data_IF_696337698301
#
_entry.id   IF_696337698301
#
_cell.length_a   1.000
_cell.length_b   1.000
_cell.length_c   1.000
_cell.angle_alpha   90.00
_cell.angle_beta   90.00
_cell.angle_gamma   90.00
#
_symmetry.space_group_name_H-M   'P 1'
#
loop_
_entity.id
_entity.type
_entity.pdbx_description
1 polymer ?
#
# COMPACT_ATOMS: atom_id res chain seq x y z
N UNK A 1 -5.44 52.45 -19.09
CA UNK A 1 -3.86 52.31 -18.78
C UNK A 1 -4.19 51.41 -17.08
N UNK A 2 -4.30 52.19 -16.16
CA UNK A 2 -4.92 52.17 -14.72
C UNK A 2 -5.79 50.31 -14.84
N UNK A 3 -6.86 50.18 -15.62
CA UNK A 3 -7.94 49.22 -15.21
C UNK A 3 -6.81 48.20 -15.63
N UNK A 4 -6.31 48.06 -16.94
CA UNK A 4 -5.13 46.56 -17.10
C UNK A 4 -4.17 46.18 -16.29
N UNK A 5 -3.35 47.25 -15.51
CA UNK A 5 -2.25 46.63 -15.17
C UNK A 5 -2.84 46.26 -13.09
N UNK A 6 -4.51 46.86 -12.72
CA UNK A 6 -5.10 46.05 -11.74
C UNK A 6 -5.48 44.92 -12.26
N UNK A 7 -6.14 44.80 -13.28
CA UNK A 7 -6.29 42.93 -13.65
C UNK A 7 -5.19 42.05 -14.01
N UNK A 8 -3.93 42.70 -14.22
CA UNK A 8 -2.61 41.90 -14.39
C UNK A 8 -1.80 41.72 -12.92
N UNK A 9 -2.50 42.42 -11.83
CA UNK A 9 -2.21 42.26 -10.30
C UNK A 9 -3.22 41.13 -9.70
N UNK A 10 -4.38 41.55 -10.28
CA UNK A 10 -5.08 40.33 -9.87
C UNK A 10 -4.46 38.97 -10.48
N UNK A 11 -4.57 38.95 -11.74
CA UNK A 11 -4.01 37.80 -12.32
C UNK A 11 -3.33 36.99 -11.61
N UNK A 12 -1.95 37.44 -11.26
CA UNK A 12 -0.83 37.81 -10.68
C UNK A 12 -0.95 36.90 -9.06
N UNK A 13 -1.90 37.38 -8.37
CA UNK A 13 -2.41 36.86 -7.22
C UNK A 13 -3.14 35.57 -6.98
N UNK A 14 -3.77 35.65 -7.86
CA UNK A 14 -4.33 34.26 -8.09
C UNK A 14 -3.44 32.66 -8.82
N UNK A 15 -2.38 33.14 -9.37
CA UNK A 15 -1.41 32.13 -9.71
C UNK A 15 -0.49 32.12 -8.27
N UNK A 16 0.00 32.51 -7.69
CA UNK A 16 0.35 32.17 -6.14
C UNK A 16 -0.19 31.43 -5.34
N UNK A 17 -1.83 31.10 -5.32
CA UNK A 17 -2.27 29.74 -4.67
C UNK A 17 -2.36 28.79 -4.62
N UNK A 18 -0.95 28.09 -5.71
CA UNK A 18 -1.00 26.96 -6.01
C UNK A 18 0.10 26.07 -5.69
N UNK A 19 0.65 26.62 -4.74
CA UNK A 19 1.94 25.26 -4.52
C UNK A 19 2.22 25.88 -3.47
N UNK A 20 1.65 25.40 -1.71
CA UNK A 20 1.71 25.70 -0.39
C UNK A 20 2.60 24.44 -0.17
N UNK A 21 3.88 24.74 0.47
CA UNK A 21 5.15 23.85 0.52
C UNK A 21 4.97 22.50 1.39
N UNK A 22 5.18 21.82 1.70
CA UNK A 22 4.81 20.38 2.50
C UNK A 22 5.37 20.70 3.55
N UNK A 23 4.74 20.93 4.63
CA UNK A 23 4.66 20.75 5.94
C UNK A 23 6.40 20.24 6.44
N UNK A 24 7.18 20.65 7.30
CA UNK A 24 7.92 20.00 7.65
C UNK A 24 7.79 18.55 8.40
N UNK A 25 6.87 18.51 9.40
CA UNK A 25 6.42 17.82 10.60
C UNK A 25 5.63 16.12 9.33
N UNK A 26 5.20 16.77 8.25
CA UNK A 26 4.76 15.40 6.95
C UNK A 26 6.19 14.64 6.50
N UNK A 27 7.24 15.50 6.10
CA UNK A 27 8.04 15.09 5.47
C UNK A 27 9.19 14.09 6.88
N UNK A 28 8.87 14.59 7.68
CA UNK A 28 9.64 13.90 8.85
C UNK A 28 8.37 12.68 9.51
N UNK A 29 7.29 12.65 9.51
CA UNK A 29 6.58 11.40 9.83
C UNK A 29 6.84 10.41 8.64
N UNK A 30 6.46 10.87 6.85
CA UNK A 30 6.82 9.75 5.79
C UNK A 30 8.18 9.33 5.89
N UNK A 31 9.13 9.90 6.61
CA UNK A 31 10.44 9.70 6.35
C UNK A 31 10.72 8.21 7.52
N UNK A 32 10.44 8.33 8.77
CA UNK A 32 10.46 7.39 9.59
C UNK A 32 9.17 6.31 9.29
N UNK A 33 8.18 6.44 8.86
CA UNK A 33 6.81 5.53 8.81
C UNK A 33 6.83 4.59 9.08
N UNK A 34 7.90 3.64 8.22
CA UNK A 34 8.30 2.50 8.18
C UNK A 34 9.00 1.40 8.98
N UNK A 35 9.90 2.06 9.69
CA UNK A 35 10.91 1.46 10.78
C UNK A 35 10.38 1.78 12.33
N UNK A 36 9.24 3.16 12.29
CA UNK A 36 9.15 3.78 13.57
C UNK A 36 7.14 4.49 13.57
N UNK A 37 6.51 3.67 12.82
CA UNK A 37 5.21 4.01 12.98
C UNK A 37 4.34 4.63 13.83
N UNK A 38 4.51 3.80 15.63
CA UNK A 38 4.05 4.71 16.12
C UNK A 38 5.00 6.13 16.27
N UNK A 39 5.63 6.69 16.51
CA UNK A 39 6.59 8.18 16.35
C UNK A 39 6.14 8.66 15.40
N UNK A 40 5.42 8.22 14.16
CA UNK A 40 5.16 8.61 12.96
C UNK A 40 3.75 9.04 13.02
N UNK A 41 3.02 8.47 13.70
CA UNK A 41 1.77 8.50 14.04
C UNK A 41 1.47 10.07 15.03
N UNK A 42 2.56 9.39 16.38
CA UNK A 42 2.55 10.82 17.31
C UNK A 42 3.06 12.01 16.55
N UNK A 43 3.71 12.22 15.97
CA UNK A 43 4.04 12.93 15.16
C UNK A 43 3.05 14.09 14.39
N UNK A 44 2.30 13.46 13.98
CA UNK A 44 1.04 13.96 12.59
C UNK A 44 0.24 14.09 13.93
N UNK A 45 -0.33 13.62 14.65
CA UNK A 45 -1.45 13.83 16.09
C UNK A 45 -1.08 15.26 16.58
N UNK A 46 0.04 15.48 17.01
CA UNK A 46 0.24 16.49 17.36
C UNK A 46 0.04 17.84 16.67
N UNK A 47 -0.28 17.29 15.29
CA UNK A 47 -0.74 18.68 14.07
C UNK A 47 -2.35 19.02 14.82
N UNK A 48 -2.02 20.67 15.34
CA UNK A 48 -3.48 21.17 15.64
C UNK A 48 -4.31 21.52 14.37
N UNK A 49 -5.83 21.27 14.13
CA UNK A 49 -6.64 20.94 12.83
C UNK A 49 -6.31 20.83 11.99
N UNK A 50 -5.62 19.92 11.60
CA UNK A 50 -4.99 19.78 10.49
C UNK A 50 -5.83 20.09 8.75
N UNK A 51 -7.39 19.96 9.18
CA UNK A 51 -8.14 19.89 8.00
C UNK A 51 -8.75 21.05 8.16
N UNK A 52 -8.11 22.39 9.12
CA UNK A 52 -8.15 23.72 8.66
C UNK A 52 -7.17 24.25 8.41
N UNK A 53 -6.07 24.21 8.64
CA UNK A 53 -4.57 24.22 8.44
C UNK A 53 -3.80 23.98 7.39
N UNK A 54 -4.17 22.99 7.00
CA UNK A 54 -3.57 22.57 5.38
C UNK A 54 -4.31 22.74 4.48
N UNK A 55 -3.35 22.85 3.27
CA UNK A 55 -3.98 22.73 1.98
C UNK A 55 -5.14 21.49 1.50
N UNK A 56 -5.50 21.59 1.03
CA UNK A 56 -6.78 20.04 0.54
C UNK A 56 -5.28 18.93 0.26
N UNK A 57 -4.17 19.16 -0.85
CA UNK A 57 -3.28 18.18 -1.19
C UNK A 57 -2.32 17.96 0.16
N UNK A 58 -1.86 18.80 1.33
CA UNK A 58 -1.14 18.59 1.97
C UNK A 58 -2.12 18.04 3.39
N UNK A 59 -3.64 18.10 3.46
CA UNK A 59 -4.46 17.54 4.18
C UNK A 59 -4.17 15.14 3.83
N UNK A 60 -4.73 15.72 2.31
CA UNK A 60 -4.52 14.44 1.78
C UNK A 60 -3.42 13.20 2.17
N UNK A 61 -2.50 14.39 2.05
CA UNK A 61 -0.98 13.71 2.29
C UNK A 61 -0.75 13.07 3.63
N UNK A 62 -1.28 14.18 4.65
CA UNK A 62 -1.16 14.11 6.00
C UNK A 62 -2.12 13.11 6.23
N UNK A 63 -3.07 12.60 6.04
CA UNK A 63 -4.12 11.26 5.70
C UNK A 63 -3.63 10.01 5.68
N UNK A 64 -3.46 9.81 4.38
CA UNK A 64 -2.11 8.97 3.97
C UNK A 64 -1.45 8.73 4.89
N UNK A 65 -0.36 9.64 5.21
CA UNK A 65 1.14 8.69 5.93
C UNK A 65 0.06 8.73 7.27
N UNK A 66 -0.52 9.22 8.06
CA UNK A 66 -1.16 9.20 9.11
C UNK A 66 -1.72 7.56 9.39
N UNK A 67 -2.76 7.21 8.40
CA UNK A 67 -3.33 5.68 7.85
C UNK A 67 -2.21 4.90 7.80
N UNK A 68 -1.19 4.87 7.13
CA UNK A 68 -0.13 4.03 7.23
C UNK A 68 0.30 4.23 8.39
N UNK A 69 0.91 4.98 9.21
CA UNK A 69 1.13 4.83 10.78
C UNK A 69 0.71 3.99 11.25
N UNK A 70 -0.55 4.59 11.56
CA UNK A 70 -1.48 3.45 12.50
C UNK A 70 -1.61 2.20 12.10
N UNK A 71 -1.82 1.95 10.63
CA UNK A 71 -1.67 0.59 10.31
C UNK A 71 -0.69 -0.23 10.71
N UNK A 72 0.21 0.12 10.09
CA UNK A 72 1.83 -0.61 10.89
C UNK A 72 2.17 -0.82 12.01
N UNK A 73 1.50 0.32 13.19
CA UNK A 73 1.79 -0.18 14.33
C UNK A 73 0.30 -0.84 14.75
N UNK A 74 -0.43 -1.77 14.06
CA UNK A 74 -1.69 -2.24 14.39
C UNK A 74 -2.44 -2.28 14.81
N UNK A 75 -2.73 -0.69 15.20
CA UNK A 75 -4.39 -0.04 15.13
C UNK A 75 -5.26 -0.83 14.95
N UNK A 76 -6.68 -0.85 15.46
CA UNK A 76 -8.17 -1.17 14.62
C UNK A 76 -8.52 0.10 13.70
N UNK A 77 -8.57 -0.37 12.41
CA UNK A 77 -8.83 1.01 11.54
C UNK A 77 -10.23 0.60 10.88
N UNK A 78 -10.95 0.35 11.59
CA UNK A 78 -12.55 -0.26 11.37
C UNK A 78 -12.98 0.44 11.25
N UNK A 79 -12.98 1.96 12.34
CA UNK A 79 -13.54 3.46 12.19
C UNK A 79 -12.92 3.82 11.80
N UNK A 80 -11.42 4.16 10.94
CA UNK A 80 -10.90 5.17 10.50
C UNK A 80 -11.60 5.94 9.04
N UNK A 81 -11.43 6.88 8.82
CA UNK A 81 -11.87 8.03 8.40
C UNK A 81 -10.51 8.99 7.45
N UNK A 82 -9.28 8.78 7.49
CA UNK A 82 -8.46 9.56 7.34
C UNK A 82 -8.58 8.91 5.82
N UNK A 83 -8.70 7.44 5.64
CA UNK A 83 -8.13 6.50 4.58
C UNK A 83 -9.18 7.15 3.57
N UNK A 84 -10.72 7.68 3.59
CA UNK A 84 -11.26 7.97 2.87
C UNK A 84 -11.06 9.40 2.37
N UNK A 85 -10.39 10.51 3.19
CA UNK A 85 -9.58 11.61 2.56
C UNK A 85 -8.51 11.49 1.80
N UNK A 86 -7.77 10.63 2.14
CA UNK A 86 -6.76 10.53 1.14
C UNK A 86 -7.03 9.71 -0.20
N UNK A 87 -8.27 8.72 0.05
CA UNK A 87 -8.36 8.17 -1.12
C UNK A 87 -9.39 9.00 -2.39
N UNK A 88 -10.31 9.80 -1.27
CA UNK A 88 -10.79 10.90 -2.44
C UNK A 88 -10.14 11.82 -3.26
N UNK A 89 -9.04 12.16 -2.69
CA UNK A 89 -7.70 13.16 -3.36
C UNK A 89 -7.18 12.59 -4.48
N UNK A 90 -6.27 11.29 -4.15
CA UNK A 90 -5.48 10.84 -5.22
C UNK A 90 -6.50 9.75 -6.18
N UNK A 91 -7.65 9.45 -5.86
CA UNK A 91 -8.59 9.18 -6.80
C UNK A 91 -8.46 9.92 -8.26
N UNK A 92 -7.95 11.44 -8.03
CA UNK A 92 -8.07 12.43 -8.87
C UNK A 92 -6.73 12.96 -9.15
N UNK A 93 -5.89 12.82 -8.59
CA UNK A 93 -4.56 12.89 -8.32
C UNK A 93 -3.51 12.07 -8.65
N UNK A 94 -3.61 11.14 -10.01
CA UNK A 94 -2.86 9.83 -10.04
C UNK A 94 -1.25 10.40 -10.70
N UNK A 95 -0.90 11.59 -10.70
CA UNK A 95 0.29 12.23 -11.15
C UNK A 95 1.40 11.80 -9.87
N UNK A 96 1.38 11.96 -8.90
CA UNK A 96 1.89 11.21 -7.57
C UNK A 96 1.16 9.38 -7.60
N UNK A 97 1.75 8.68 -8.60
CA UNK A 97 1.29 7.06 -8.78
C UNK A 97 1.85 6.70 -7.31
N UNK A 98 2.81 6.79 -6.57
CA UNK A 98 2.92 6.30 -5.42
C UNK A 98 2.13 6.81 -4.13
N UNK A 99 1.79 8.13 -4.10
CA UNK A 99 0.81 8.16 -3.32
C UNK A 99 -0.28 7.61 -3.78
N UNK A 100 -0.95 7.73 -4.33
CA UNK A 100 -2.26 6.77 -5.14
C UNK A 100 -2.53 5.76 -5.11
N UNK A 101 -1.29 4.95 -5.13
CA UNK A 101 -0.98 3.53 -4.93
C UNK A 101 -1.17 3.17 -3.49
N UNK A 102 -0.49 4.16 -2.30
CA UNK A 102 -0.48 3.73 -1.03
C UNK A 102 -2.01 4.47 -0.78
N UNK A 103 -2.97 4.84 -1.14
CA UNK A 103 -4.05 5.35 -0.68
C UNK A 103 -4.92 4.52 -1.12
N UNK A 104 -4.84 3.75 -2.33
CA UNK A 104 -5.89 2.59 -2.57
C UNK A 104 -5.47 1.77 -1.93
N UNK A 105 -4.21 1.04 -1.66
CA UNK A 105 -4.13 -0.29 -1.20
C UNK A 105 -3.94 0.11 0.62
N UNK A 106 -4.06 0.92 1.19
CA UNK A 106 -4.43 1.41 2.72
C UNK A 106 -5.92 0.97 2.76
N UNK A 107 -6.65 1.93 1.80
CA UNK A 107 -8.08 1.70 1.71
C UNK A 107 -8.85 0.50 1.46
N UNK A 108 -7.58 -0.63 0.97
CA UNK A 108 -8.20 -1.83 0.34
C UNK A 108 -8.24 -2.86 1.92
N UNK A 109 -7.14 -2.40 2.62
CA UNK A 109 -7.29 -3.25 3.64
C UNK A 109 -7.81 -3.30 4.86
N UNK A 110 -8.04 -1.77 4.57
CA UNK A 110 -9.68 -1.09 5.88
C UNK A 110 -10.16 -2.00 5.50
N UNK A 111 -10.73 -1.68 3.67
CA UNK A 111 -11.83 -2.70 3.71
C UNK A 111 -12.65 -3.58 3.90
N UNK A 112 -11.23 -4.60 4.36
CA UNK A 112 -11.20 -6.12 4.67
C UNK A 112 -11.20 -5.65 6.06
N UNK A 113 -11.10 -5.40 6.79
CA UNK A 113 -10.99 -5.22 8.75
C UNK A 113 -12.38 -5.19 8.43
N UNK A 114 -13.04 -4.16 7.63
CA UNK A 114 -14.69 -3.82 7.66
C UNK A 114 -15.38 -5.06 7.21
N UNK A 115 -14.97 -6.14 6.83
CA UNK A 115 -15.32 -7.29 6.17
C UNK A 115 -16.76 -6.95 4.82
N UNK A 116 -15.68 -6.06 4.31
CA UNK A 116 -16.35 -5.77 2.64
C UNK A 116 -15.25 -6.11 1.87
N UNK A 117 -15.16 -7.66 1.12
CA UNK A 117 -14.18 -7.93 0.41
C UNK A 117 -14.30 -7.63 -0.99
N UNK A 118 -15.59 -7.60 -1.86
CA UNK A 118 -15.80 -6.63 -3.13
C UNK A 118 -14.78 -5.77 -3.16
N UNK A 119 -15.01 -4.67 -2.20
CA UNK A 119 -14.54 -3.53 -2.15
C UNK A 119 -13.11 -3.39 -2.24
N UNK A 120 -12.49 -4.33 -1.08
CA UNK A 120 -11.24 -4.90 -0.68
C UNK A 120 -10.23 -4.89 -1.88
N UNK A 121 -11.27 -6.00 -2.35
CA UNK A 121 -10.53 -6.47 -3.81
C UNK A 121 -10.52 -5.39 -4.94
N UNK A 122 -11.85 -5.03 -5.46
CA UNK A 122 -11.73 -3.72 -6.00
C UNK A 122 -10.92 -2.39 -6.13
N UNK A 123 -10.54 -1.98 -4.81
CA UNK A 123 -9.01 -0.82 -4.33
C UNK A 123 -7.84 -1.85 -4.70
N UNK A 124 -7.76 -2.40 -4.26
CA UNK A 124 -6.55 -3.03 -4.81
C UNK A 124 -6.23 -3.85 -5.68
N UNK A 125 -7.30 -3.69 -6.88
CA UNK A 125 -6.95 -3.66 -8.14
C UNK A 125 -6.43 -2.61 -8.87
N UNK A 126 -7.23 -1.50 -8.19
CA UNK A 126 -6.91 -0.38 -8.67
C UNK A 126 -5.39 0.23 -8.15
N UNK A 127 -5.29 0.12 -6.93
CA UNK A 127 -3.86 0.16 -6.54
C UNK A 127 -2.78 -0.56 -7.24
N UNK A 128 -3.17 -1.83 -7.91
CA UNK A 128 -2.19 -2.39 -8.56
C UNK A 128 -1.87 -1.66 -9.99
N UNK A 129 -2.99 -0.93 -10.48
CA UNK A 129 -3.32 -0.30 -11.97
C UNK A 129 -2.05 1.06 -11.58
N UNK A 130 -2.00 1.39 -10.80
CA UNK A 130 -1.75 2.70 -10.18
C UNK A 130 0.59 2.29 -10.52
N UNK A 131 0.75 0.97 -10.22
CA UNK A 131 1.95 0.97 -10.34
C UNK A 131 2.73 0.78 -11.60
N UNK A 132 3.90 1.21 -11.93
CA UNK A 132 4.27 1.33 -13.15
C UNK A 132 5.18 -0.27 -13.71
N UNK A 133 4.87 -0.60 -14.61
CA UNK A 133 4.70 -2.09 -15.26
C UNK A 133 6.24 -2.32 -15.20
N UNK A 134 7.32 -1.65 -14.48
CA UNK A 134 8.93 -2.01 -14.24
C UNK A 134 8.98 -1.41 -12.92
N UNK A 135 9.83 -1.81 -12.19
CA UNK A 135 11.14 -1.19 -11.26
C UNK A 135 10.12 -0.98 -9.89
N UNK A 136 8.87 -0.98 -9.62
CA UNK A 136 8.66 -1.46 -8.41
C UNK A 136 8.51 -2.31 -8.01
N UNK A 137 9.07 -3.53 -8.10
CA UNK A 137 8.98 -4.53 -7.76
C UNK A 137 8.28 -4.88 -6.48
N UNK A 138 9.08 -4.24 -4.91
CA UNK A 138 8.45 -4.75 -3.72
C UNK A 138 7.24 -4.36 -3.68
N UNK A 139 6.76 -3.00 -4.20
CA UNK A 139 5.29 -2.92 -4.38
C UNK A 139 4.16 -3.34 -5.12
N UNK A 140 4.67 -4.09 -6.24
CA UNK A 140 3.90 -5.32 -6.50
C UNK A 140 3.60 -6.42 -6.22
N UNK A 141 5.06 -7.10 -5.44
CA UNK A 141 4.76 -8.47 -4.62
C UNK A 141 3.69 -8.08 -3.57
N UNK A 142 3.90 -6.71 -3.02
CA UNK A 142 2.92 -7.23 -1.81
C UNK A 142 1.31 -6.97 -2.31
N UNK A 143 1.04 -6.42 -3.22
CA UNK A 143 -0.49 -5.99 -4.14
C UNK A 143 -0.76 -7.73 -4.97
N UNK A 144 0.37 -8.25 -4.93
CA UNK A 144 0.25 -9.57 -5.65
C UNK A 144 -0.05 -10.76 -4.20
N UNK A 145 0.81 -10.76 -3.41
CA UNK A 145 0.18 -11.13 -1.94
C UNK A 145 -1.27 -10.92 -1.44
N UNK A 146 -1.44 -9.77 -1.34
CA UNK A 146 -3.10 -9.50 -0.86
C UNK A 146 -3.90 -9.73 -1.02
N UNK A 147 -3.40 -9.58 -3.02
CA UNK A 147 -4.78 -10.33 -4.06
C UNK A 147 -4.96 -11.81 -3.66
N UNK A 148 -4.14 -12.44 -4.02
CA UNK A 148 -4.10 -14.04 -2.96
C UNK A 148 -4.09 -14.31 -1.70
N UNK A 149 -4.63 -13.65 -1.07
CA UNK A 149 -5.05 -13.54 0.26
C UNK A 149 -6.61 -13.27 0.09
N UNK A 150 -6.88 -12.69 -0.49
CA UNK A 150 -8.67 -12.50 -0.27
C UNK A 150 -8.83 -13.51 -1.21
N UNK A 151 -8.01 -13.78 -2.78
CA UNK A 151 -8.66 -15.33 -3.99
C UNK A 151 -8.84 -16.11 -2.91
N UNK A 152 -7.99 -16.20 -1.91
CA UNK A 152 -7.79 -18.07 -0.87
C UNK A 152 -9.06 -17.51 -0.08
N UNK A 153 -9.78 -16.69 0.55
CA UNK A 153 -10.93 -16.31 1.73
C UNK A 153 -11.70 -16.76 0.64
N UNK A 154 -12.01 -16.13 -0.25
CA UNK A 154 -13.08 -16.81 -1.15
C UNK A 154 -13.41 -17.92 -1.87
N UNK A 155 -12.14 -19.09 -1.54
CA UNK A 155 -12.10 -20.09 -2.19
C UNK A 155 -11.55 -20.05 -3.74
N UNK A 156 -10.86 -18.96 -4.19
CA UNK A 156 -10.45 -18.71 -5.50
C UNK A 156 -9.39 -19.14 -5.48
N UNK A 157 -9.22 -20.69 -5.62
CA UNK A 157 -7.91 -21.04 -5.26
C UNK A 157 -6.52 -21.13 -6.53
N UNK A 158 -7.33 -21.54 -7.95
CA UNK A 158 -7.02 -20.72 -9.39
C UNK A 158 -6.01 -19.71 -9.20
N UNK A 159 -6.94 -18.61 -9.18
CA UNK A 159 -6.28 -17.11 -8.59
C UNK A 159 -5.43 -16.89 -7.54
N UNK A 160 -5.74 -17.60 -6.72
CA UNK A 160 -4.57 -17.12 -5.50
C UNK A 160 -3.27 -17.72 -6.40
N UNK A 161 -3.02 -19.43 -6.70
CA UNK A 161 -1.83 -19.39 -7.30
C UNK A 161 -1.58 -18.54 -8.71
N UNK A 162 -2.34 -17.54 -9.33
CA UNK A 162 -1.64 -16.63 -10.52
C UNK A 162 -1.26 -15.82 -9.56
N UNK A 163 -1.68 -15.33 -8.35
CA UNK A 163 -0.76 -14.08 -8.24
C UNK A 163 0.22 -14.73 -7.04
N UNK A 164 0.21 -16.01 -6.64
CA UNK A 164 1.69 -16.29 -5.81
C UNK A 164 2.34 -16.54 -6.61
N UNK A 165 2.01 -17.11 -8.31
CA UNK A 165 3.27 -17.10 -8.97
C UNK A 165 4.00 -15.46 -9.44
N UNK A 166 2.61 -14.64 -9.54
CA UNK A 166 3.17 -13.38 -9.71
C UNK A 166 4.24 -12.52 -9.03
N UNK A 167 3.58 -13.13 -7.30
CA UNK A 167 4.44 -12.27 -6.14
C UNK A 167 5.81 -13.26 -6.10
N UNK A 168 6.10 -14.41 -6.48
CA UNK A 168 7.83 -15.06 -6.75
C UNK A 168 7.86 -14.43 -7.71
N UNK A 169 7.80 -14.55 -9.10
CA UNK A 169 8.35 -13.43 -10.04
C UNK A 169 9.01 -12.24 -9.76
N UNK A 170 8.15 -11.47 -8.74
CA UNK A 170 8.63 -10.50 -8.13
C UNK A 170 9.84 -10.59 -7.15
N UNK A 171 9.50 -11.36 -5.96
CA UNK A 171 10.34 -11.62 -4.90
C UNK A 171 11.81 -12.20 -6.18
N UNK A 172 11.58 -12.94 -6.47
CA UNK A 172 12.61 -13.17 -7.35
C UNK A 172 13.66 -12.27 -8.70
N UNK A 173 12.59 -11.40 -8.43
CA UNK A 173 13.72 -9.92 -9.83
C UNK A 173 14.19 -8.89 -8.25
N UNK A 174 13.95 -9.11 -6.99
CA UNK A 174 14.93 -8.64 -6.14
C UNK A 174 16.07 -9.55 -5.41
N UNK A 175 15.91 -10.65 -5.37
CA UNK A 175 16.75 -11.69 -4.83
C UNK A 175 15.93 -12.10 -3.56
N UNK A 176 15.12 -11.72 -3.20
CA UNK A 176 14.33 -11.94 -1.86
C UNK A 176 13.38 -13.83 -1.87
N UNK A 177 14.59 -14.51 -1.68
CA UNK A 177 14.51 -15.47 -1.20
C UNK A 177 13.41 -16.10 0.21
N UNK A 178 13.43 -15.39 1.05
CA UNK A 178 12.52 -15.29 2.11
C UNK A 178 10.85 -15.29 1.62
N UNK A 179 10.34 -13.69 0.56
CA UNK A 179 9.77 -13.97 -0.38
C UNK A 179 9.23 -14.85 -1.16
N UNK A 180 10.13 -15.45 -1.91
CA UNK A 180 9.80 -16.66 -2.57
C UNK A 180 8.95 -17.46 -1.81
N UNK A 181 9.99 -18.19 -0.82
CA UNK A 181 9.63 -19.14 0.12
C UNK A 181 8.22 -18.97 0.55
N UNK A 182 7.46 -17.77 1.00
CA UNK A 182 6.06 -17.40 1.38
C UNK A 182 5.05 -17.44 -0.35
N UNK A 183 5.98 -17.25 -1.54
CA UNK A 183 4.99 -17.30 -2.72
C UNK A 183 4.89 -18.87 -2.96
N UNK A 184 5.63 -19.43 -2.59
CA UNK A 184 5.53 -20.93 -2.97
C UNK A 184 5.04 -21.68 -1.42
N UNK A 185 4.65 -21.14 -0.45
CA UNK A 185 4.00 -21.65 0.30
C UNK A 185 2.37 -21.37 0.35
N UNK A 186 2.41 -19.81 -0.09
CA UNK A 186 1.03 -19.57 -1.03
C UNK A 186 -0.03 -20.55 -1.83
N UNK A 187 1.10 -20.64 -2.66
CA UNK A 187 0.70 -21.72 -4.09
C UNK A 187 1.07 -23.11 -3.16
N UNK A 188 1.30 -24.06 -2.21
CA UNK A 188 1.43 -24.98 -1.47
C UNK A 188 -0.40 -25.27 -1.25
N UNK A 189 -0.62 -23.80 0.26
CA UNK A 189 -1.78 -24.08 0.76
C UNK A 189 -3.20 -24.04 -0.88
N UNK A 190 -2.87 -23.42 -1.74
CA UNK A 190 -3.57 -23.04 -2.66
C UNK A 190 -3.83 -24.78 -3.44
N UNK A 191 -2.80 -25.47 -3.08
CA UNK A 191 -2.84 -26.27 -3.96
C UNK A 191 -3.93 -27.69 -3.48
N UNK A 192 -3.77 -27.27 -1.92
CA UNK A 192 -4.52 -27.82 -0.88
C UNK A 192 -6.11 -27.66 -0.71
N UNK A 193 -5.85 -26.18 -1.06
CA UNK A 193 -7.60 -26.00 -1.34
C UNK A 193 -8.30 -26.33 -2.50
N UNK A 194 -7.52 -27.17 -3.45
CA UNK A 194 -8.09 -27.52 -4.85
C UNK A 194 -7.86 -29.40 -4.43
N UNK A 195 -7.48 -29.58 -3.22
CA UNK A 195 -7.28 -31.07 -3.08
C UNK A 195 -6.20 -32.05 -3.66
N UNK A 196 -5.76 -31.02 -4.19
CA UNK A 196 -4.48 -31.26 -5.11
C UNK A 196 -3.09 -31.33 -4.45
N UNK A 197 -2.83 -32.83 -3.59
CA UNK A 197 -1.83 -32.79 -2.57
C UNK A 197 -0.50 -33.14 -3.21
N UNK A 198 -0.57 -33.93 -4.49
CA UNK A 198 0.71 -33.80 -5.23
C UNK A 198 1.74 -32.17 -5.47
N UNK A 199 0.51 -31.87 -5.97
CA UNK A 199 1.85 -30.16 -6.26
C UNK A 199 1.17 -29.59 -5.08
N UNK A 200 0.58 -29.68 -3.94
CA UNK A 200 0.76 -29.53 -2.69
C UNK A 200 1.82 -29.60 -2.04
N UNK A 201 2.55 -30.54 -1.94
CA UNK A 201 3.64 -31.26 -1.58
C UNK A 201 4.90 -30.88 -2.43
N UNK A 202 4.89 -30.90 -3.43
CA UNK A 202 5.79 -30.56 -4.45
C UNK A 202 6.05 -29.01 -3.93
N UNK A 203 5.09 -28.10 -4.22
CA UNK A 203 5.56 -26.62 -3.80
C UNK A 203 6.13 -26.58 -2.41
N UNK A 204 5.73 -27.09 -1.12
CA UNK A 204 6.27 -27.23 0.34
C UNK A 204 7.23 -27.90 0.50
N UNK A 205 7.76 -28.63 -0.37
CA UNK A 205 9.25 -29.33 -0.62
C UNK A 205 10.09 -28.29 -1.26
N UNK A 206 9.32 -27.46 -2.54
CA UNK A 206 10.27 -26.57 -3.03
C UNK A 206 10.53 -25.07 -2.15
N UNK A 207 9.57 -24.58 -1.24
CA UNK A 207 9.93 -23.81 -0.36
C UNK A 207 10.97 -24.13 0.71
N UNK A 208 11.06 -25.10 1.73
CA UNK A 208 11.47 -26.13 2.25
C UNK A 208 13.37 -25.93 1.32
N UNK A 209 13.45 -26.46 0.74
CA UNK A 209 14.59 -26.54 -0.32
C UNK A 209 15.54 -24.94 -0.41
N UNK A 210 14.60 -24.14 -0.56
CA UNK A 210 15.10 -23.17 -0.78
C UNK A 210 15.55 -22.28 0.28
N UNK A 211 14.65 -22.44 1.13
CA UNK A 211 14.82 -22.08 2.91
C UNK A 211 16.14 -22.42 3.06
N UNK A 212 16.37 -23.89 3.05
CA UNK A 212 17.35 -24.75 3.95
C UNK A 212 18.62 -24.18 2.96
N UNK A 213 18.86 -23.97 1.77
CA UNK A 213 20.25 -23.80 0.79
C UNK A 213 20.45 -21.97 0.91
N UNK A 214 19.50 -21.24 1.16
CA UNK A 214 19.34 -19.85 1.77
C UNK A 214 19.81 -19.16 2.85
N UNK A 215 19.70 -20.33 3.87
CA UNK A 215 19.75 -20.14 5.35
C UNK A 215 18.73 -19.66 5.96
N UNK A 216 17.72 -19.43 5.58
CA UNK A 216 16.29 -18.92 5.85
C UNK A 216 16.07 -19.38 7.15
N UNK A 217 15.55 -18.32 8.20
CA UNK A 217 15.08 -19.24 9.42
C UNK A 217 13.80 -18.12 10.26
N UNK A 218 13.02 -18.94 10.73
CA UNK A 218 12.13 -18.28 11.36
C UNK A 218 12.38 -16.46 11.61
N UNK A 219 13.19 -16.29 12.44
CA UNK A 219 13.95 -15.27 12.36
C UNK A 219 14.32 -14.51 12.03
N UNK A 220 14.24 -14.96 9.90
CA UNK A 220 15.09 -13.78 9.30
C UNK A 220 13.30 -13.50 8.60
N UNK A 221 12.92 -13.61 8.93
CA UNK A 221 11.01 -12.75 8.25
C UNK A 221 11.16 -11.54 8.54
N UNK A 222 10.98 -10.63 7.70
CA UNK A 222 10.87 -9.19 7.40
C UNK A 222 9.56 -8.92 8.55
N UNK A 223 9.61 -8.06 9.66
CA UNK A 223 9.09 -7.51 9.89
C UNK A 223 8.03 -6.65 8.96
#
# INVERSE_FOLDING_TARGET
MHRIRLAILLFLCVSAAGCQPVPGVLLDAEAIVMEHPDSAARLLEGVPAPEKRLSRRNYAHYALVLTQARWLAGENMIDDTLSDVALDYYRTHTDDFAAAHKAYYYAAKIAHQRRQPEVAMTLLLKSRDMLPPKGEWRRHYVVETWLGVFCGQQHLFEEKIRHAQQAYAYADSMERYDWMCISLGDMAHAYMGLDNYDSMEYYAIKALRLAEEKGITENTSPK
#
